data_IF_062192299516
#
_entry.id   IF_062192299516
#
_cell.length_a   1.000
_cell.length_b   1.000
_cell.length_c   1.000
_cell.angle_alpha   90.00
_cell.angle_beta   90.00
_cell.angle_gamma   90.00
#
_symmetry.space_group_name_H-M   'P 1'
#
loop_
_entity.id
_entity.type
_entity.pdbx_description
1 polymer ?
#
# COMPACT_ATOMS: atom_id res chain seq x y z
N UNK A 1 7.09 -9.53 10.83
CA UNK A 1 6.23 -9.49 9.50
C UNK A 1 7.04 -9.42 8.42
N UNK A 2 7.02 -10.14 7.21
CA UNK A 2 7.47 -9.86 6.29
C UNK A 2 6.06 -9.69 5.20
N UNK A 3 6.15 -9.30 4.16
CA UNK A 3 5.30 -9.19 2.42
C UNK A 3 6.50 -10.25 1.65
N UNK A 4 5.84 -11.69 1.52
CA UNK A 4 6.57 -12.13 0.22
C UNK A 4 5.59 -12.72 -0.29
N UNK A 5 5.22 -11.87 -1.94
CA UNK A 5 4.70 -12.44 -2.70
C UNK A 5 5.41 -11.92 -3.73
N UNK A 6 5.89 -12.75 -4.73
CA UNK A 6 6.87 -12.91 -6.27
C UNK A 6 6.85 -11.06 -6.35
N UNK A 7 8.12 -10.62 -5.55
CA UNK A 7 7.63 -8.99 -5.92
C UNK A 7 8.48 -8.45 -6.87
N UNK A 8 9.22 -9.35 -8.09
CA UNK A 8 9.75 -8.76 -8.93
C UNK A 8 9.08 -8.65 -10.56
N UNK A 9 7.96 -9.68 -10.22
CA UNK A 9 6.97 -9.60 -11.30
C UNK A 9 5.92 -8.89 -11.37
N UNK A 10 5.29 -8.19 -9.94
CA UNK A 10 4.57 -7.29 -9.61
C UNK A 10 4.66 -6.06 -9.17
N UNK A 11 5.89 -5.31 -9.22
CA UNK A 11 7.01 -4.48 -9.30
C UNK A 11 6.59 -3.84 -10.05
N UNK A 12 7.51 -4.64 -11.74
CA UNK A 12 7.17 -4.00 -13.18
C UNK A 12 5.76 -4.02 -13.45
N UNK A 13 5.09 -4.68 -13.42
CA UNK A 13 3.88 -4.33 -13.64
C UNK A 13 3.11 -2.94 -13.15
N UNK A 14 3.56 -2.63 -11.93
CA UNK A 14 3.15 -1.44 -10.80
C UNK A 14 3.73 -0.16 -11.99
N UNK A 15 4.50 -0.06 -12.72
CA UNK A 15 5.64 0.87 -13.85
C UNK A 15 4.62 1.19 -15.25
N UNK A 16 3.64 0.41 -15.34
CA UNK A 16 2.82 0.52 -16.79
C UNK A 16 1.63 1.44 -16.28
N UNK A 17 2.11 2.59 -15.94
CA UNK A 17 1.31 3.96 -16.44
C UNK A 17 1.28 4.28 -18.07
N UNK A 18 0.08 4.51 -18.22
CA UNK A 18 -0.84 4.78 -19.61
C UNK A 18 0.26 5.44 -20.31
N UNK A 19 1.13 6.60 -20.05
CA UNK A 19 2.36 7.29 -20.88
C UNK A 19 3.73 7.13 -20.64
N UNK A 20 4.02 6.31 -19.61
CA UNK A 20 5.59 6.24 -19.13
C UNK A 20 6.43 5.74 -19.53
N UNK A 21 6.18 4.56 -19.53
CA UNK A 21 7.89 3.35 -20.42
C UNK A 21 7.48 2.80 -21.73
N UNK A 22 8.64 3.01 -22.80
CA UNK A 22 8.68 2.58 -23.78
C UNK A 22 8.65 1.07 -23.29
N UNK A 23 8.03 0.32 -24.05
CA UNK A 23 8.00 -1.21 -24.24
C UNK A 23 9.24 -2.07 -24.37
N UNK A 24 10.36 -1.46 -24.71
CA UNK A 24 11.34 -1.93 -25.39
C UNK A 24 12.16 -1.66 -23.81
N UNK A 25 11.90 -0.74 -23.00
CA UNK A 25 12.69 -0.65 -21.48
C UNK A 25 11.77 -1.39 -20.57
N UNK A 26 10.43 -1.57 -20.64
CA UNK A 26 9.63 -2.61 -19.67
C UNK A 26 10.33 -3.91 -20.17
N UNK A 27 10.49 -4.52 -20.91
CA UNK A 27 10.90 -6.02 -21.75
C UNK A 27 12.30 -6.45 -21.18
N UNK A 28 13.14 -5.10 -21.38
CA UNK A 28 14.69 -4.68 -20.83
C UNK A 28 14.46 -5.39 -18.92
N UNK A 29 13.15 -4.60 -18.12
CA UNK A 29 13.36 -5.03 -16.66
C UNK A 29 12.40 -5.86 -15.99
N UNK A 30 11.63 -6.50 -17.25
CA UNK A 30 11.21 -7.68 -16.59
C UNK A 30 11.82 -9.25 -17.23
N UNK A 31 12.39 -8.98 -18.51
CA UNK A 31 13.07 -9.95 -19.26
C UNK A 31 12.05 -10.97 -20.08
N UNK A 32 10.27 -10.45 -20.10
CA UNK A 32 9.47 -11.32 -21.02
C UNK A 32 8.87 -10.46 -21.89
N UNK A 33 8.30 -10.61 -23.24
CA UNK A 33 7.66 -9.63 -23.95
C UNK A 33 6.50 -9.26 -23.63
N UNK A 34 6.13 -9.46 -22.14
CA UNK A 34 4.53 -8.67 -21.59
C UNK A 34 4.60 -7.41 -22.03
N UNK A 35 3.20 -7.11 -22.24
CA UNK A 35 2.64 -5.78 -22.70
C UNK A 35 1.90 -5.34 -21.32
N UNK A 36 2.22 -3.93 -20.88
CA UNK A 36 1.29 -2.89 -20.33
C UNK A 36 -0.30 -3.11 -20.81
N UNK A 37 -1.26 -4.08 -20.32
CA UNK A 37 -2.66 -4.13 -20.87
C UNK A 37 -3.34 -2.87 -20.03
N UNK A 38 -4.38 -2.21 -20.57
CA UNK A 38 -5.22 -0.96 -19.65
C UNK A 38 -5.92 -1.67 -18.25
N UNK A 39 -5.42 -2.58 -17.90
CA UNK A 39 -6.22 -3.48 -16.63
C UNK A 39 -5.13 -2.74 -15.74
N UNK A 40 -4.15 -2.78 -15.72
CA UNK A 40 -3.29 -2.36 -14.58
C UNK A 40 -3.70 -0.99 -13.67
N UNK A 41 -4.38 -0.37 -13.56
CA UNK A 41 -4.51 1.00 -12.84
C UNK A 41 -5.68 0.04 -11.50
N UNK A 42 -6.33 -0.63 -11.88
CA UNK A 42 -6.41 -1.22 -10.36
C UNK A 42 -4.98 -2.27 -9.72
N UNK A 43 -3.97 -3.44 -10.58
CA UNK A 43 -3.57 -3.74 -9.74
C UNK A 43 -2.40 -3.26 -9.18
N UNK A 44 -2.20 -2.11 -9.70
CA UNK A 44 -0.73 -1.15 -8.46
C UNK A 44 -1.39 -1.30 -7.21
N UNK A 45 -2.44 -0.78 -6.59
CA UNK A 45 -2.82 -0.36 -5.17
C UNK A 45 -3.04 -2.05 -4.45
N UNK A 46 -3.59 -3.03 -5.01
CA UNK A 46 -2.87 -4.29 -4.68
C UNK A 46 -2.00 -4.94 -4.29
N UNK A 47 -0.62 -4.57 -4.69
CA UNK A 47 0.61 -4.91 -4.25
C UNK A 47 0.83 -4.96 -2.87
N UNK A 48 1.09 -5.70 -2.28
CA UNK A 48 1.83 -5.73 -0.76
C UNK A 48 2.58 -4.92 -0.41
N UNK A 49 2.75 -3.63 -0.64
CA UNK A 49 4.01 -3.14 -0.88
C UNK A 49 4.35 -3.16 0.53
N UNK A 50 5.17 -2.25 1.45
CA UNK A 50 4.97 -2.00 2.84
C UNK A 50 4.90 -0.67 3.57
N UNK A 51 4.55 0.12 2.00
CA UNK A 51 4.13 1.43 2.54
C UNK A 51 3.03 1.51 1.63
N UNK A 52 2.06 2.81 1.88
CA UNK A 52 0.79 3.12 0.95
C UNK A 52 1.09 4.84 0.25
N UNK A 53 0.92 4.88 -0.88
CA UNK A 53 1.01 6.15 -1.72
C UNK A 53 -0.39 6.73 -2.38
N UNK A 54 -0.86 7.41 -2.68
CA UNK A 54 -1.68 8.23 -3.09
C UNK A 54 -1.15 8.99 -3.63
N UNK A 55 -1.72 9.52 -5.28
CA UNK A 55 -0.85 11.03 -6.01
C UNK A 55 -2.50 11.32 -6.55
N UNK A 56 -2.50 12.61 -6.04
CA UNK A 56 -4.05 13.53 -6.52
C UNK A 56 -3.52 14.45 -7.84
N UNK A 57 -4.67 14.74 -8.64
CA UNK A 57 -4.12 15.44 -9.81
C UNK A 57 -4.61 17.18 -9.22
N UNK A 58 -5.22 17.15 -8.41
CA UNK A 58 -5.80 18.41 -7.63
C UNK A 58 -6.45 18.47 -6.10
N UNK A 59 -6.56 19.48 -5.36
CA UNK A 59 -7.21 18.95 -3.77
C UNK A 59 -8.53 19.13 -4.39
N UNK A 60 -9.11 17.90 -4.14
CA UNK A 60 -10.54 17.34 -4.46
C UNK A 60 -10.94 16.21 -3.34
N UNK A 61 -11.93 16.46 -2.71
CA UNK A 61 -11.60 14.93 -2.20
C UNK A 61 -11.99 13.25 -2.69
N UNK A 62 -11.37 12.50 -2.26
CA UNK A 62 -10.94 11.48 -2.61
C UNK A 62 -11.15 10.18 -1.49
N UNK A 63 -11.28 8.82 -2.38
CA UNK A 63 -11.02 7.73 -0.74
C UNK A 63 -10.51 7.06 -1.96
N UNK A 64 -9.71 6.38 -1.17
CA UNK A 64 -8.66 5.14 -1.83
C UNK A 64 -8.93 4.25 -0.66
N UNK A 65 -9.30 2.29 -1.34
CA UNK A 65 -9.06 1.34 -0.70
C UNK A 65 -7.91 0.15 -1.18
N UNK A 66 -7.13 0.21 -0.24
CA UNK A 66 -5.79 -1.08 -0.55
C UNK A 66 -6.42 -2.38 0.38
N UNK A 67 -6.18 -3.56 -0.19
CA UNK A 67 -6.52 -4.63 0.29
C UNK A 67 -5.12 -5.39 0.22
N UNK A 68 -4.35 -5.57 1.83
CA UNK A 68 -3.43 -6.54 1.94
C UNK A 68 -3.30 -7.74 2.74
N UNK A 69 -2.57 -8.88 2.30
CA UNK A 69 -1.89 -9.75 3.28
C UNK A 69 -0.84 -9.99 3.98
N UNK A 70 -1.07 -9.65 5.00
CA UNK A 70 0.22 -9.78 5.88
C UNK A 70 0.49 -11.24 6.40
N UNK A 71 2.28 -11.77 6.15
CA UNK A 71 2.25 -13.30 6.91
C UNK A 71 3.01 -12.98 8.38
N UNK A 72 2.38 -13.84 9.27
CA UNK A 72 3.14 -14.04 10.68
C UNK A 72 4.65 -14.57 10.41
N UNK A 73 5.78 -14.02 10.92
CA UNK A 73 7.26 -14.88 10.80
C UNK A 73 7.55 -14.54 12.03
N UNK A 74 6.70 -14.37 13.16
CA UNK A 74 7.30 -14.12 14.29
C UNK A 74 6.77 -15.33 15.56
N UNK A 75 6.55 -15.04 16.47
CA UNK A 75 5.93 -15.83 17.55
C UNK A 75 4.69 -16.64 16.84
N UNK A 76 4.51 -17.97 16.91
CA UNK A 76 2.88 -18.46 16.63
C UNK A 76 1.76 -17.73 17.05
N UNK A 77 1.89 -17.56 18.15
CA UNK A 77 -0.02 -16.72 18.78
C UNK A 77 1.02 -15.39 18.83
N UNK A 78 0.26 -14.67 18.42
CA UNK A 78 0.54 -13.26 18.42
C UNK A 78 -0.75 -12.63 18.04
N UNK A 79 -0.95 -11.05 18.74
CA UNK A 79 -1.84 -10.37 18.77
C UNK A 79 -1.71 -8.76 17.84
N UNK A 80 -1.73 -8.28 16.97
CA UNK A 80 -1.14 -6.99 16.45
C UNK A 80 -2.39 -5.97 16.58
N UNK A 81 -2.66 -4.92 17.40
CA UNK A 81 -3.64 -3.60 17.04
C UNK A 81 -3.08 -2.49 15.78
N UNK A 82 -3.75 -2.58 15.37
CA UNK A 82 -3.61 -0.99 14.00
C UNK A 82 -3.86 0.06 14.92
N UNK A 83 -2.08 0.92 15.18
CA UNK A 83 -2.60 2.17 15.65
C UNK A 83 -2.30 2.96 14.01
N UNK A 84 -3.21 4.37 13.76
CA UNK A 84 -2.88 5.09 12.67
C UNK A 84 -2.31 6.31 13.30
N UNK A 85 -1.12 6.79 13.15
CA UNK A 85 -0.52 8.07 13.84
C UNK A 85 0.37 8.97 12.56
N UNK A 86 0.42 10.26 13.32
CA UNK A 86 0.26 11.33 12.63
C UNK A 86 -0.87 12.02 11.24
N UNK A 87 -1.81 11.73 11.87
CA UNK A 87 -3.10 11.96 10.35
C UNK A 87 -2.81 13.65 10.72
N UNK A 88 -2.76 14.13 9.35
CA UNK A 88 -2.80 15.59 9.38
C UNK A 88 -4.55 15.95 9.10
N UNK A 89 -4.68 17.02 9.76
CA UNK A 89 -6.27 17.22 9.55
C UNK A 89 -6.59 17.35 7.95
N UNK A 90 -7.51 16.80 7.31
CA UNK A 90 -8.13 16.56 6.12
C UNK A 90 -8.22 15.06 5.83
N UNK A 91 -7.13 14.26 6.67
CA UNK A 91 -7.16 12.65 6.27
C UNK A 91 -8.33 11.60 7.61
N UNK A 92 -8.93 11.06 6.83
CA UNK A 92 -9.59 9.58 7.57
C UNK A 92 -9.01 8.51 7.32
N UNK A 93 -8.43 7.37 8.11
CA UNK A 93 -7.58 6.98 7.72
C UNK A 93 -8.32 5.62 8.58
N UNK A 94 -9.03 4.77 8.08
CA UNK A 94 -9.33 3.46 8.67
C UNK A 94 -8.77 2.02 8.12
N UNK A 95 -8.52 1.20 9.44
CA UNK A 95 -7.63 -0.11 9.29
C UNK A 95 -9.07 -0.96 9.52
N UNK A 96 -9.24 -2.26 8.80
CA UNK A 96 -10.73 -3.31 8.80
C UNK A 96 -10.13 -4.52 8.18
N UNK A 97 -9.83 -5.61 9.42
CA UNK A 97 -10.10 -5.63 10.70
C UNK A 97 -9.02 -4.52 10.89
N UNK A 98 -9.16 -3.94 12.30
CA UNK A 98 -8.29 -2.87 13.10
C UNK A 98 -7.15 -4.02 13.95
N UNK A 99 -7.34 -5.53 14.49
CA UNK A 99 -6.80 -6.42 14.89
C UNK A 99 -6.48 -7.69 14.39
N UNK A 100 -5.26 -8.07 13.77
CA UNK A 100 -4.51 -9.59 13.53
C UNK A 100 -3.99 -10.07 14.39
N UNK A 101 -4.96 -10.75 14.70
CA UNK A 101 -4.75 -12.53 15.75
C UNK A 101 -4.33 -13.64 15.17
N UNK A 102 -2.60 -14.13 15.26
CA UNK A 102 -2.03 -15.39 14.35
C UNK A 102 -1.88 -16.00 15.87
N UNK A 103 -2.00 -17.42 15.23
CA UNK A 103 -2.40 -18.82 15.57
C UNK A 103 -0.94 -19.98 15.36
N UNK A 104 -0.50 -19.64 14.28
CA UNK A 104 0.99 -19.81 14.00
C UNK A 104 1.52 -19.02 12.73
N UNK A 105 3.11 -19.50 12.72
CA UNK A 105 3.97 -19.10 11.76
C UNK A 105 3.88 -19.65 10.88
N UNK A 106 3.84 -18.48 9.95
CA UNK A 106 3.37 -18.58 8.00
C UNK A 106 1.58 -18.55 8.03
N UNK A 107 1.01 -18.26 9.04
CA UNK A 107 -0.59 -17.65 8.54
C UNK A 107 -0.86 -16.32 7.87
N UNK A 108 -1.64 -16.26 7.14
CA UNK A 108 -1.28 -14.97 6.74
C UNK A 108 -3.22 -14.68 6.77
N UNK A 109 -2.87 -13.08 7.14
CA UNK A 109 -4.09 -12.39 7.08
C UNK A 109 -4.24 -11.40 6.18
N UNK A 110 -5.44 -11.37 6.05
CA UNK A 110 -5.60 -10.13 5.02
C UNK A 110 -6.58 -9.02 5.98
N UNK A 111 -6.12 -7.83 5.71
CA UNK A 111 -6.98 -6.28 5.88
C UNK A 111 -6.99 -5.46 4.78
N UNK A 112 -8.15 -4.15 4.97
CA UNK A 112 -8.53 -3.27 4.44
C UNK A 112 -8.17 -2.06 4.95
N UNK A 113 -7.72 -1.45 4.24
CA UNK A 113 -7.28 0.02 4.54
C UNK A 113 -7.68 1.25 3.67
N UNK A 114 -8.62 1.79 4.21
CA UNK A 114 -8.81 2.96 3.63
C UNK A 114 -8.54 4.50 4.16
N UNK A 115 -8.85 5.10 2.99
CA UNK A 115 -7.80 6.86 2.82
C UNK A 115 -9.07 7.46 2.47
N UNK A 116 -9.24 8.51 2.92
CA UNK A 116 -10.42 9.36 2.31
C UNK A 116 -10.42 10.35 3.33
N UNK A 117 -10.44 11.64 2.37
CA UNK A 117 -10.30 13.04 2.44
C UNK A 117 -10.45 13.79 1.07
N UNK A 118 -10.38 15.48 2.15
CA UNK A 118 -9.66 16.41 1.19
C UNK A 118 -8.28 16.59 1.23
N UNK A 119 -7.30 16.74 0.80
CA UNK A 119 -6.00 16.92 1.17
C UNK A 119 -6.08 18.57 1.35
N UNK A 120 -5.43 19.35 2.34
CA UNK A 120 -4.86 20.56 2.56
C UNK A 120 -3.73 20.93 2.42
N UNK A 121 -3.05 19.92 2.05
CA UNK A 121 -1.73 20.70 1.74
C UNK A 121 -0.56 19.98 0.40
N UNK A 122 0.55 20.03 -0.04
CA UNK A 122 0.27 19.17 -1.21
C UNK A 122 1.20 18.01 -0.52
N UNK A 123 1.70 18.00 0.81
CA UNK A 123 2.29 16.53 0.82
C UNK A 123 1.55 16.47 2.35
N UNK A 124 1.03 15.21 2.70
CA UNK A 124 0.74 14.43 4.00
C UNK A 124 1.39 13.12 3.99
N UNK A 125 1.73 13.43 5.36
CA UNK A 125 2.29 11.89 5.91
C UNK A 125 1.86 11.28 7.35
N UNK A 126 1.05 9.88 7.30
CA UNK A 126 0.74 9.31 7.98
C UNK A 126 1.39 7.98 8.04
N UNK A 127 1.16 6.99 9.17
CA UNK A 127 1.84 5.60 10.01
C UNK A 127 0.61 4.75 10.14
N UNK A 128 0.52 3.78 9.89
CA UNK A 128 0.04 2.56 9.99
C UNK A 128 1.03 1.90 10.42
N UNK A 129 0.85 1.35 12.22
CA UNK A 129 1.67 0.57 13.06
C UNK A 129 0.56 -0.31 13.37
N UNK A 130 1.42 -1.71 13.25
CA UNK A 130 0.72 -2.87 14.13
C UNK A 130 1.57 -3.39 14.90
N UNK A 131 0.90 -3.06 16.00
CA UNK A 131 1.92 -3.25 17.50
C UNK A 131 0.97 -4.33 18.25
N UNK A 132 2.02 -5.26 19.13
CA UNK A 132 1.87 -6.32 19.66
C UNK A 132 2.22 -6.37 21.44
N UNK A 133 2.54 -5.06 21.77
CA UNK A 133 3.12 -4.61 23.25
C UNK A 133 4.16 -4.59 23.19
N UNK A 134 4.91 -5.31 21.57
CA UNK A 134 6.68 -6.15 21.83
C UNK A 134 7.38 -5.53 20.44
N UNK A 135 6.54 -5.63 19.66
CA UNK A 135 7.04 -5.34 18.34
C UNK A 135 6.02 -4.37 17.51
N UNK A 136 6.64 -3.78 16.51
CA UNK A 136 5.73 -2.69 16.21
C UNK A 136 6.36 -2.27 14.86
N UNK A 137 5.44 -2.76 13.69
CA UNK A 137 5.49 -3.29 12.02
C UNK A 137 4.98 -1.85 11.93
N UNK A 138 5.91 -0.62 11.30
CA UNK A 138 5.60 0.94 10.94
C UNK A 138 5.49 0.13 9.64
N UNK A 139 4.41 1.04 8.61
CA UNK A 139 4.26 1.36 7.72
C UNK A 139 3.59 3.05 7.00
N UNK A 140 4.92 3.64 6.10
CA UNK A 140 4.35 4.60 5.49
C UNK A 140 3.49 4.67 4.82
N UNK A 141 2.85 6.08 4.87
CA UNK A 141 1.33 6.30 4.17
C UNK A 141 1.45 8.04 3.72
N UNK A 142 1.37 8.15 2.36
CA UNK A 142 2.05 9.33 1.96
C UNK A 142 0.57 9.48 0.62
N UNK A 143 -0.02 10.71 0.91
CA UNK A 143 -0.70 10.99 0.11
C UNK A 143 -0.40 12.50 -0.76
N UNK A 144 -0.39 12.81 -1.67
CA UNK A 144 0.85 14.24 -2.53
C UNK A 144 -0.09 14.60 -3.30
N UNK A 145 0.01 15.64 -3.27
CA UNK A 145 -0.78 16.65 -4.71
C UNK A 145 0.19 17.07 -5.66
N UNK A 146 0.14 17.18 -6.91
CA UNK A 146 0.77 17.54 -7.94
C UNK A 146 -0.10 18.16 -9.30
N UNK A 147 0.02 19.55 -9.16
CA UNK A 147 -0.60 20.39 -10.15
C UNK A 147 0.40 20.63 -11.50
N UNK A 148 -0.50 19.70 -12.49
CA UNK A 148 -0.12 20.29 -13.61
C UNK A 148 0.16 21.91 -13.81
N UNK A 149 0.87 22.64 -13.97
CA UNK A 149 1.26 23.82 -14.61
C UNK A 149 1.35 23.66 -16.44
#
# INVERSE_FOLDING_TARGET
MSAKKNPEAEFAYGFCVPDGYNTKLLHLVIGDNSSCSRATKGAIFDLNYPSFAILLSSFKSFSQVYHQTITNVGSPTSMYKAIVTNTAAGLRIKVNPSVLAFTSVGQKLSFALTIEGMPNKDLISAFLVWDDGKFQVRRPIVVAVSTDD
#
